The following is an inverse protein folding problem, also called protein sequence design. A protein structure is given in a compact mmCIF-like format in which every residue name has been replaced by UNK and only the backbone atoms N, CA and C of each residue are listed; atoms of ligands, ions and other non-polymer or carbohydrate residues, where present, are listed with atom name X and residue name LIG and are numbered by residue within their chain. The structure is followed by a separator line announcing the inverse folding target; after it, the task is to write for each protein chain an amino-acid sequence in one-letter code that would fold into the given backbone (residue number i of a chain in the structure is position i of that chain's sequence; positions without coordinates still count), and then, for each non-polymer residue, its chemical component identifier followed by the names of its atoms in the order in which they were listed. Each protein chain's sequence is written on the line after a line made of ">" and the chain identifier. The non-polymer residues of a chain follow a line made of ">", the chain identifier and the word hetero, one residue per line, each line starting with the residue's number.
data_IF_600508580194
#
_entry.id   IF_600508580194
#
_cell.length_a   1.000
_cell.length_b   1.000
_cell.length_c   1.000
_cell.angle_alpha   90.00
_cell.angle_beta   90.00
_cell.angle_gamma   90.00
#
_symmetry.space_group_name_H-M   'P 1'
#
loop_
_entity.id
_entity.type
_entity.pdbx_description
1 polymer ?
#
# COMPACT_ATOMS: atom_id res chain seq x y z
N UNK A 1 -18.63 -10.71 1.82
CA UNK A 1 -17.09 -11.38 1.97
C UNK A 1 -16.61 -10.85 0.53
N UNK A 2 -15.21 -10.45 0.63
CA UNK A 2 -14.53 -9.83 -0.63
C UNK A 2 -13.52 -11.23 -0.63
N UNK A 3 -13.38 -11.72 -1.96
CA UNK A 3 -12.23 -13.00 -2.59
C UNK A 3 -12.04 -13.29 -4.08
N UNK A 4 -10.36 -12.76 -4.10
CA UNK A 4 -9.77 -12.45 -4.96
C UNK A 4 -8.68 -12.45 -5.01
N UNK A 5 -7.67 -13.05 -6.09
CA UNK A 5 -6.56 -12.76 -5.92
C UNK A 5 -5.92 -11.47 -6.30
N UNK A 6 -6.94 -10.17 -6.77
CA UNK A 6 -6.57 -8.84 -6.60
C UNK A 6 -6.62 -8.25 -5.61
N UNK A 7 -7.19 -8.55 -4.32
CA UNK A 7 -7.44 -8.01 -2.81
C UNK A 7 -5.48 -8.37 -2.12
N UNK A 8 -4.68 -7.90 -2.56
CA UNK A 8 -3.53 -7.81 -2.23
C UNK A 8 -2.86 -7.29 -0.76
N UNK A 9 -4.01 -6.18 -0.46
CA UNK A 9 -3.41 -4.90 0.50
C UNK A 9 -4.79 -4.67 1.18
N UNK A 10 -4.54 -4.99 2.72
CA UNK A 10 -5.63 -4.26 3.43
C UNK A 10 -5.11 -2.88 4.29
N UNK A 11 -6.13 -2.28 4.79
CA UNK A 11 -5.55 -1.65 6.31
C UNK A 11 -6.51 -2.27 7.35
N UNK A 12 -6.54 -1.41 8.32
CA UNK A 12 -7.06 -1.13 9.76
C UNK A 12 -8.38 -0.33 9.46
N UNK A 13 -8.60 0.20 8.46
CA UNK A 13 -9.97 1.48 8.40
C UNK A 13 -9.49 1.92 7.17
N UNK A 14 -10.72 2.33 6.66
CA UNK A 14 -12.41 2.41 6.80
C UNK A 14 -12.08 0.82 6.40
N UNK A 15 -14.02 0.51 5.98
CA UNK A 15 -14.39 -1.09 5.31
C UNK A 15 -13.76 -1.39 4.15
N UNK A 16 -13.35 -2.76 3.91
CA UNK A 16 -12.46 -2.92 2.43
C UNK A 16 -13.22 -2.31 1.46
N UNK A 17 -14.72 -2.47 1.46
CA UNK A 17 -14.91 -1.68 0.10
C UNK A 17 -14.65 -0.12 -0.07
N UNK A 18 -14.52 0.49 0.53
CA UNK A 18 -14.45 1.94 1.20
C UNK A 18 -12.50 2.49 0.50
N UNK A 19 -12.05 1.20 1.36
CA UNK A 19 -10.49 1.11 0.89
C UNK A 19 -9.86 1.13 -0.82
N UNK A 20 -11.13 0.16 -1.20
CA UNK A 20 -10.87 -0.01 -2.65
C UNK A 20 -11.24 1.32 -3.68
N UNK A 21 -12.39 2.04 -3.24
CA UNK A 21 -12.77 3.45 -3.54
C UNK A 21 -11.52 4.77 -3.62
N UNK A 22 -11.48 4.30 -1.96
CA UNK A 22 -10.31 5.57 -2.31
C UNK A 22 -9.34 5.31 -2.47
N UNK A 23 -8.84 3.90 -3.01
CA UNK A 23 -7.63 4.02 -3.56
C UNK A 23 -7.70 4.38 -5.33
N UNK A 24 -8.72 4.11 -5.79
CA UNK A 24 -9.14 4.64 -7.42
C UNK A 24 -8.56 5.64 -7.73
N UNK A 25 -8.62 6.75 -6.60
CA UNK A 25 -8.27 8.19 -6.97
C UNK A 25 -6.69 8.18 -7.28
N UNK A 26 -6.33 7.42 -6.36
CA UNK A 26 -4.84 7.25 -6.59
C UNK A 26 -4.54 6.85 -8.00
N UNK A 27 -4.60 5.52 -7.84
CA UNK A 27 -4.03 5.13 -9.38
C UNK A 27 -4.48 5.86 -10.56
N UNK A 28 -5.71 7.10 -10.67
CA UNK A 28 -5.53 7.97 -11.98
C UNK A 28 -4.52 9.11 -11.51
N UNK A 29 -4.08 9.48 -10.57
CA UNK A 29 -2.82 10.36 -10.36
C UNK A 29 -1.80 9.51 -11.31
N UNK A 30 -1.37 8.32 -10.70
CA UNK A 30 -0.17 7.78 -10.85
C UNK A 30 0.81 7.61 -10.01
N UNK A 31 0.99 6.40 -9.33
CA UNK A 31 1.90 6.92 -8.54
C UNK A 31 3.48 7.39 -8.64
N UNK A 32 4.19 7.29 -9.54
CA UNK A 32 5.07 7.91 -10.16
C UNK A 32 5.45 9.46 -9.93
N UNK A 33 3.42 10.37 -10.27
CA UNK A 33 3.87 11.38 -10.31
C UNK A 33 3.02 12.26 -8.00
N UNK A 34 2.60 11.43 -7.71
CA UNK A 34 2.22 11.63 -6.48
C UNK A 34 1.94 10.74 -6.06
N UNK A 35 2.42 10.28 -4.16
CA UNK A 35 1.37 9.77 -3.51
C UNK A 35 1.22 9.90 -2.29
N UNK A 36 0.22 9.58 -1.61
CA UNK A 36 -0.08 10.13 -0.17
C UNK A 36 0.65 9.88 1.06
N UNK A 37 1.60 11.28 1.79
CA UNK A 37 2.26 10.62 2.63
C UNK A 37 2.06 10.75 4.14
N UNK A 38 0.64 11.00 4.52
CA UNK A 38 0.29 10.75 5.61
C UNK A 38 0.35 9.20 6.65
N UNK A 39 0.30 9.23 7.59
CA UNK A 39 -0.01 7.80 8.34
C UNK A 39 -1.42 7.49 8.30
N UNK A 40 -2.39 7.87 7.65
CA UNK A 40 -3.54 7.83 7.49
C UNK A 40 -3.80 6.23 6.66
N UNK A 41 -4.63 5.36 7.16
CA UNK A 41 -5.31 4.32 6.80
C UNK A 41 -5.59 4.36 4.84
N UNK A 42 -6.09 5.19 4.48
CA UNK A 42 -6.11 5.27 3.50
C UNK A 42 -4.12 5.53 2.38
N UNK A 43 -4.05 6.23 2.84
CA UNK A 43 -2.34 6.53 2.56
C UNK A 43 -1.66 5.49 2.28
N UNK A 44 -1.47 4.84 3.45
CA UNK A 44 -0.67 3.80 3.33
C UNK A 44 -1.32 2.82 2.51
N UNK A 45 -2.55 2.63 2.43
CA UNK A 45 -2.96 1.63 1.73
C UNK A 45 -3.00 1.99 0.26
N UNK A 46 -2.71 3.56 -0.58
CA UNK A 46 -2.41 3.72 -1.81
C UNK A 46 -1.12 3.87 -1.94
N UNK A 47 0.01 3.97 -1.18
CA UNK A 47 1.44 3.70 -1.01
C UNK A 47 1.50 2.05 -1.38
N UNK A 48 1.18 1.23 -0.41
CA UNK A 48 1.03 -0.36 -0.67
C UNK A 48 0.92 -0.84 -1.86
N UNK A 49 -0.37 -0.49 -2.48
CA UNK A 49 -0.47 -0.87 -3.78
C UNK A 49 -0.28 -0.49 -4.92
N UNK A 50 0.34 0.55 -4.48
CA UNK A 50 1.42 0.89 -5.78
C UNK A 50 2.65 0.75 -5.95
N UNK A 51 3.00 0.07 -4.77
CA UNK A 51 4.73 -0.25 -4.61
C UNK A 51 4.58 -1.77 -4.98
N UNK A 52 3.75 -2.49 -4.41
CA UNK A 52 3.57 -4.20 -4.56
C UNK A 52 3.38 -4.14 -6.02
N UNK A 53 2.91 -3.70 -6.71
CA UNK A 53 2.69 -3.58 -8.01
C UNK A 53 3.90 -3.29 -9.10
N UNK A 54 4.45 -2.09 -8.17
CA UNK A 54 5.43 -1.70 -9.39
C UNK A 54 6.97 -2.16 -9.49
N UNK A 55 6.87 -3.28 -7.81
CA UNK A 55 8.44 -3.83 -7.91
C UNK A 55 7.98 -5.17 -8.63
N UNK A 56 8.91 -5.13 -9.69
CA UNK A 56 10.06 -6.70 -10.41
C UNK A 56 8.76 -8.06 -10.16
N UNK A 57 8.34 -8.83 -10.81
CA UNK A 57 7.87 -9.97 -10.36
C UNK A 57 9.16 -10.80 -10.66
N UNK A 58 9.87 -10.93 -11.48
CA UNK A 58 10.72 -12.38 -11.97
C UNK A 58 12.32 -11.46 -11.34
N UNK A 59 12.50 -11.86 -9.96
CA UNK A 59 13.80 -11.66 -9.27
C UNK A 59 14.02 -12.77 -8.58
N UNK A 60 15.12 -13.13 -8.00
CA UNK A 60 15.20 -14.25 -6.81
C UNK A 60 15.10 -13.75 -5.60
N UNK A 61 14.69 -14.77 -4.78
CA UNK A 61 14.07 -14.91 -3.21
C UNK A 61 14.59 -14.06 -2.81
N UNK A 62 15.73 -13.56 -2.68
CA UNK A 62 16.87 -12.35 -1.71
C UNK A 62 16.25 -10.90 -1.97
N UNK A 63 16.12 -10.88 -3.71
CA UNK A 63 15.64 -9.29 -3.83
C UNK A 63 14.01 -8.88 -3.25
N UNK A 64 13.01 -10.29 -3.91
CA UNK A 64 11.71 -10.60 -3.41
C UNK A 64 11.56 -9.39 -1.76
N UNK A 65 12.08 -10.57 -0.77
CA UNK A 65 12.16 -10.30 0.32
C UNK A 65 12.83 -9.13 1.05
N UNK A 66 13.80 -8.59 0.12
CA UNK A 66 14.46 -6.88 0.59
C UNK A 66 13.55 -6.46 -0.21
N UNK A 67 12.59 -6.47 -1.25
CA UNK A 67 11.64 -5.27 -1.93
C UNK A 67 10.36 -5.22 -0.54
N UNK A 68 10.18 -6.63 -0.63
CA UNK A 68 8.96 -6.55 0.39
C UNK A 68 9.13 -6.01 1.68
N UNK A 69 10.04 -6.18 2.23
CA UNK A 69 10.74 -5.54 3.71
C UNK A 69 10.80 -3.98 3.43
N UNK A 70 10.96 -3.55 2.06
CA UNK A 70 11.14 -1.74 1.47
C UNK A 70 9.61 -1.63 1.59
N UNK A 71 8.68 -2.19 1.42
CA UNK A 71 7.04 -1.94 1.08
C UNK A 71 7.01 -1.74 2.25
N UNK A 72 6.77 -2.92 3.54
CA UNK A 72 6.50 -2.46 4.86
C UNK A 72 6.89 -1.55 5.74
N UNK A 73 8.26 -1.71 5.53
CA UNK A 73 8.74 -0.18 6.39
C UNK A 73 8.59 1.17 5.75
N UNK A 74 7.99 0.92 4.41
CA UNK A 74 7.96 2.45 3.71
C UNK A 74 6.12 2.52 4.49
N UNK A 75 5.33 2.04 4.66
CA UNK A 75 4.11 2.33 5.33
C UNK A 75 3.60 1.74 6.76
N UNK A 76 4.85 1.64 7.57
CA UNK A 76 5.03 1.90 8.97
C UNK A 76 4.57 2.96 9.47
N UNK A 77 4.19 3.12 10.23
CA UNK A 77 3.86 4.11 11.30
C UNK A 77 5.01 4.64 12.34
N UNK A 78 5.98 5.94 11.96
CA UNK A 78 6.99 6.40 12.95
C UNK A 78 6.53 6.31 14.43
N UNK A 79 7.47 5.28 14.91
CA UNK A 79 7.57 5.34 16.63
C UNK A 79 7.33 6.59 17.57
N UNK A 80 6.26 6.70 18.07
CA UNK A 80 6.09 7.19 19.34
C UNK A 80 4.81 8.33 18.72
N UNK A 81 4.64 7.92 17.77
CA UNK A 81 3.47 9.00 17.01
C UNK A 81 2.19 8.43 17.32
N UNK A 82 1.04 8.92 18.28
CA UNK A 82 -0.45 8.33 18.25
C UNK A 82 -0.82 8.71 17.20
N UNK A 83 -1.70 7.72 16.48
CA UNK A 83 -2.62 8.22 15.55
C UNK A 83 -3.72 7.75 15.89
N UNK A 84 -4.89 8.99 15.64
CA UNK A 84 -6.29 8.38 16.09
C UNK A 84 -7.06 8.08 15.15
#
# INVERSE_FOLDING_TARGET
>A
IHHSRKYQVMTNSPIFSEQLALNSYWQQIGGTVMLPGTNRASDRFARASFYINAIPKSQSSKKSLASVFGVIRNVSVPYGLSTV
#
